data_IF_630075925506
#
_entry.id   IF_630075925506
#
_cell.length_a   1.000
_cell.length_b   1.000
_cell.length_c   1.000
_cell.angle_alpha   90.00
_cell.angle_beta   90.00
_cell.angle_gamma   90.00
#
_symmetry.space_group_name_H-M   'P 1'
#
loop_
_entity.id
_entity.type
_entity.pdbx_description
1 polymer ?
#
# COMPACT_ATOMS: atom_id res chain seq x y z
N UNK A 1 18.12 -2.42 -10.09
CA UNK A 1 17.31 -1.63 -8.98
C UNK A 1 17.71 -2.76 -7.94
N UNK A 2 16.24 -3.34 -7.87
CA UNK A 2 16.43 -4.39 -6.66
C UNK A 2 16.67 -5.56 -6.29
N UNK A 3 17.58 -6.06 -7.64
CA UNK A 3 18.64 -7.21 -7.53
C UNK A 3 19.96 -6.65 -6.65
N UNK A 4 20.26 -5.68 -7.10
CA UNK A 4 21.43 -4.67 -6.64
C UNK A 4 21.50 -4.42 -5.29
N UNK A 5 20.29 -3.89 -4.96
CA UNK A 5 19.63 -3.81 -3.32
C UNK A 5 19.77 -4.82 -2.45
N UNK A 6 19.28 -6.04 -3.08
CA UNK A 6 19.30 -7.23 -2.68
C UNK A 6 20.42 -8.05 -2.47
N UNK A 7 21.71 -7.61 -3.38
CA UNK A 7 22.73 -8.55 -2.95
C UNK A 7 23.73 -8.08 -2.05
N UNK A 8 23.53 -6.40 -1.73
CA UNK A 8 24.12 -5.33 -0.75
C UNK A 8 23.42 -5.16 0.33
N UNK A 9 22.58 -5.47 0.47
CA UNK A 9 21.47 -5.38 1.77
C UNK A 9 21.81 -6.82 2.84
N UNK A 10 22.52 -6.72 3.94
CA UNK A 10 22.30 -7.50 5.11
C UNK A 10 21.06 -7.84 6.05
N UNK A 11 21.26 -9.13 6.16
CA UNK A 11 20.30 -9.24 7.34
C UNK A 11 19.84 -10.96 7.42
N UNK A 12 19.91 -11.58 8.25
CA UNK A 12 19.75 -13.28 8.28
C UNK A 12 17.93 -13.30 7.33
N UNK A 13 16.97 -12.90 7.20
CA UNK A 13 15.93 -12.99 6.74
C UNK A 13 15.82 -11.71 5.88
N UNK A 14 14.86 -11.68 4.75
CA UNK A 14 14.53 -10.89 3.64
C UNK A 14 13.79 -9.76 4.26
N UNK A 15 13.29 -9.36 5.93
CA UNK A 15 12.66 -8.33 6.83
C UNK A 15 13.32 -7.65 7.22
N UNK A 16 14.78 -8.66 7.48
CA UNK A 16 15.41 -7.42 8.66
C UNK A 16 16.80 -7.31 7.65
N UNK A 17 16.42 -7.22 6.37
CA UNK A 17 17.59 -6.49 5.62
C UNK A 17 18.00 -5.08 5.39
N UNK A 18 18.99 -4.76 6.28
CA UNK A 18 19.67 -3.33 6.45
C UNK A 18 20.46 -3.38 5.13
N UNK A 19 20.97 -1.83 4.41
CA UNK A 19 21.47 -1.33 3.59
C UNK A 19 22.27 -0.13 4.09
N UNK A 20 23.86 -0.50 4.42
CA UNK A 20 24.91 0.84 4.47
C UNK A 20 25.11 1.79 3.81
N UNK A 21 25.16 3.05 3.98
CA UNK A 21 25.32 4.13 2.87
C UNK A 21 26.51 3.95 2.04
N UNK A 22 26.93 2.81 2.53
CA UNK A 22 28.32 3.06 1.51
C UNK A 22 28.24 2.18 0.71
N UNK A 23 27.64 1.25 0.68
CA UNK A 23 26.52 0.06 0.16
C UNK A 23 25.52 0.92 -1.21
N UNK A 24 24.54 1.71 -0.42
CA UNK A 24 23.47 2.55 -0.89
C UNK A 24 24.25 3.36 -2.03
N UNK A 25 24.93 4.16 -1.58
CA UNK A 25 25.46 5.11 -2.63
C UNK A 25 26.36 4.24 -4.19
N UNK A 26 26.28 3.19 -4.24
CA UNK A 26 26.74 2.61 -4.99
C UNK A 26 25.61 2.22 -6.48
N UNK A 27 24.58 2.24 -5.37
CA UNK A 27 23.12 1.66 -6.59
C UNK A 27 22.79 2.86 -7.75
N UNK A 28 23.67 2.61 -8.76
CA UNK A 28 22.83 4.04 -9.76
C UNK A 28 21.70 3.44 -9.80
N UNK A 29 20.87 4.46 -10.71
CA UNK A 29 19.34 4.75 -10.76
C UNK A 29 19.10 5.32 -12.29
N UNK A 30 18.78 4.78 -13.09
CA UNK A 30 18.54 5.23 -14.20
C UNK A 30 17.47 6.23 -13.97
N UNK A 31 17.69 7.72 -14.11
CA UNK A 31 16.86 8.65 -14.24
C UNK A 31 16.57 9.52 -15.12
N UNK A 32 15.30 9.73 -15.89
CA UNK A 32 14.93 10.79 -16.78
C UNK A 32 15.79 11.92 -16.71
N UNK A 33 16.28 12.95 -17.92
CA UNK A 33 17.41 13.95 -18.05
C UNK A 33 16.20 15.38 -17.73
N UNK A 34 15.18 15.37 -17.91
CA UNK A 34 14.69 16.10 -18.29
C UNK A 34 13.39 16.33 -16.63
N UNK A 35 13.25 17.29 -16.00
CA UNK A 35 12.74 17.90 -14.71
C UNK A 35 10.92 17.70 -15.17
N UNK A 36 10.54 18.41 -16.23
CA UNK A 36 9.05 18.24 -16.39
C UNK A 36 8.51 16.26 -16.64
N UNK A 37 9.44 15.40 -17.07
CA UNK A 37 9.30 14.49 -17.25
C UNK A 37 9.12 13.42 -15.97
N UNK A 38 10.12 13.55 -15.28
CA UNK A 38 10.26 13.20 -13.58
C UNK A 38 8.63 13.37 -13.08
N UNK A 39 8.75 15.07 -12.92
CA UNK A 39 7.35 15.67 -12.81
C UNK A 39 5.91 14.82 -12.99
N UNK A 40 5.61 14.88 -14.22
CA UNK A 40 5.45 14.07 -15.38
C UNK A 40 4.69 12.56 -14.25
N UNK A 41 5.83 12.11 -14.34
CA UNK A 41 5.92 10.91 -13.46
C UNK A 41 5.29 10.32 -12.38
N UNK A 42 6.32 11.19 -11.40
CA UNK A 42 5.90 11.30 -10.11
C UNK A 42 4.14 11.93 -9.88
N UNK A 43 3.61 12.55 -10.63
CA UNK A 43 2.25 13.38 -10.38
C UNK A 43 1.27 11.87 -10.70
N UNK A 44 1.29 11.08 -11.94
CA UNK A 44 0.91 9.58 -12.53
C UNK A 44 0.89 9.23 -10.78
N UNK A 45 2.30 8.72 -10.48
CA UNK A 45 2.33 7.71 -9.14
C UNK A 45 1.11 8.15 -8.02
N UNK A 46 1.71 9.62 -7.50
CA UNK A 46 1.14 10.40 -6.39
C UNK A 46 -0.65 10.10 -6.69
N UNK A 47 -0.79 10.04 -7.72
CA UNK A 47 -2.33 10.11 -8.19
C UNK A 47 -3.06 8.45 -7.60
N UNK A 48 -1.97 7.40 -7.81
CA UNK A 48 -2.92 6.72 -7.92
C UNK A 48 -2.40 5.72 -6.64
N UNK A 49 -1.34 6.90 -5.93
CA UNK A 49 -1.56 6.04 -4.64
C UNK A 49 -2.27 6.80 -3.63
N UNK A 50 -3.07 7.73 -3.69
CA UNK A 50 -3.93 8.36 -3.35
C UNK A 50 -5.28 7.65 -3.61
N UNK A 51 -5.16 6.96 -5.12
CA UNK A 51 -6.72 6.15 -5.17
C UNK A 51 -6.60 4.89 -4.89
N UNK A 52 -5.15 4.12 -4.27
CA UNK A 52 -5.69 3.17 -3.83
C UNK A 52 -5.48 3.36 -2.27
N UNK A 53 -4.77 4.48 -1.31
CA UNK A 53 -5.34 5.05 -0.25
C UNK A 53 -7.21 5.13 0.50
N UNK A 54 -7.52 5.80 -0.81
CA UNK A 54 -8.87 5.91 -0.97
C UNK A 54 -10.05 4.85 -1.03
N UNK A 55 -9.30 3.84 -2.03
CA UNK A 55 -9.81 1.99 -1.58
C UNK A 55 -9.46 1.48 -0.33
N UNK A 56 -8.50 1.63 -0.20
CA UNK A 56 -8.36 1.23 1.48
C UNK A 56 -9.44 1.50 2.67
N UNK A 57 -9.48 2.72 2.73
CA UNK A 57 -10.20 3.47 3.64
C UNK A 57 -11.78 3.07 3.19
N UNK A 58 -12.17 2.93 2.14
CA UNK A 58 -13.61 2.47 1.87
C UNK A 58 -13.50 1.47 2.11
N UNK A 59 -12.93 0.26 1.80
CA UNK A 59 -12.69 -1.37 2.64
C UNK A 59 -12.80 -1.29 4.06
N UNK A 60 -12.18 -0.52 4.29
CA UNK A 60 -12.27 -0.56 6.00
C UNK A 60 -13.60 -0.11 6.39
N UNK A 61 -13.99 0.55 6.30
CA UNK A 61 -15.62 1.57 6.54
C UNK A 61 -16.54 0.37 6.28
N UNK A 62 -16.56 -0.11 5.15
CA UNK A 62 -17.31 -1.26 4.46
C UNK A 62 -17.46 -2.45 5.36
N UNK A 63 -15.96 -2.83 5.64
CA UNK A 63 -16.23 -4.03 6.70
C UNK A 63 -16.34 -3.28 7.97
N UNK A 64 -16.46 -2.69 8.68
CA UNK A 64 -17.08 -2.16 9.65
C UNK A 64 -18.65 -1.79 9.59
N UNK A 65 -18.89 -1.25 8.96
CA UNK A 65 -20.72 -1.15 8.61
C UNK A 65 -20.84 -2.68 9.04
N UNK A 66 -20.03 -3.91 7.60
CA UNK A 66 -20.71 -5.46 8.09
C UNK A 66 -20.56 -5.78 9.75
N UNK A 67 -19.68 -5.37 10.09
CA UNK A 67 -19.51 -5.98 11.82
C UNK A 67 -20.54 -5.30 12.53
N UNK A 68 -20.84 -3.65 12.57
CA UNK A 68 -22.01 -3.35 13.23
C UNK A 68 -23.28 -4.17 12.74
N UNK A 69 -23.65 -4.11 11.60
CA UNK A 69 -24.58 -4.87 11.04
C UNK A 69 -25.15 -6.39 11.66
N UNK A 70 -23.90 -7.21 11.73
CA UNK A 70 -23.84 -8.88 12.40
C UNK A 70 -24.08 -8.70 13.79
N UNK A 71 -23.55 -7.71 14.21
CA UNK A 71 -23.62 -7.46 15.63
C UNK A 71 -24.97 -7.21 16.29
N UNK A 72 -25.92 -6.20 15.64
CA UNK A 72 -27.08 -6.14 15.24
C UNK A 72 -28.13 -6.82 15.19
N UNK A 73 -27.92 -7.95 14.20
CA UNK A 73 -28.51 -9.14 13.51
C UNK A 73 -28.60 -10.16 14.76
N UNK A 74 -26.77 -10.56 14.96
CA UNK A 74 -27.10 -11.90 15.92
C UNK A 74 -27.56 -11.74 17.24
N UNK A 75 -27.52 -9.97 17.84
CA UNK A 75 -27.66 -9.88 19.23
C UNK A 75 -29.51 -9.58 18.96
N UNK A 76 -30.31 -9.90 17.87
CA UNK A 76 -31.79 -9.66 17.65
C UNK A 76 -32.14 -8.22 18.08
N UNK A 77 -31.62 -7.07 18.11
CA UNK A 77 -31.85 -6.37 17.83
C UNK A 77 -32.77 -5.28 16.78
N UNK A 78 -31.88 -5.89 15.42
CA UNK A 78 -32.55 -5.97 14.21
C UNK A 78 -33.35 -7.00 13.81
N UNK A 79 -34.43 -7.44 13.54
CA UNK A 79 -34.67 -8.77 12.47
C UNK A 79 -35.48 -8.55 11.59
N UNK A 80 -34.75 -9.63 10.33
CA UNK A 80 -34.98 -9.80 9.12
C UNK A 80 -36.45 -10.63 8.71
N UNK A 81 -37.61 -9.28 7.82
CA UNK A 81 -38.60 -9.76 8.02
C UNK A 81 -38.24 -10.48 6.07
N UNK A 82 -38.43 -11.74 6.06
CA UNK A 82 -38.58 -12.45 4.70
C UNK A 82 -39.91 -12.54 4.36
N UNK A 83 -39.65 -11.87 2.98
CA UNK A 83 -41.33 -12.09 2.03
C UNK A 83 -41.26 -13.49 1.74
N UNK A 84 -41.84 -14.07 1.74
CA UNK A 84 -42.25 -15.21 1.10
C UNK A 84 -42.40 -15.13 -0.10
#
# INVERSE_FOLDING_TARGET
MIRIFERHSQGLTSDTWNLKFTHFSKIKIKLPNLLPEQQGIASILSTLDGEIASLEALKAKVQEQKRGLMDELLTGRIRVRVQE
#
